data_IF_315764499167
#
_entry.id   IF_315764499167
#
_cell.length_a   1.000
_cell.length_b   1.000
_cell.length_c   1.000
_cell.angle_alpha   90.00
_cell.angle_beta   90.00
_cell.angle_gamma   90.00
#
_symmetry.space_group_name_H-M   'P 1'
#
loop_
_entity.id
_entity.type
_entity.pdbx_description
1 polymer ?
#
# COMPACT_ATOMS: atom_id res chain seq x y z
N UNK A 1 20.01 20.81 41.13
CA UNK A 1 20.54 19.95 39.79
C UNK A 1 20.35 18.56 40.01
N UNK A 2 19.51 17.99 38.81
CA UNK A 2 19.94 17.81 37.76
C UNK A 2 18.21 17.77 37.24
N UNK A 3 17.81 18.62 36.32
CA UNK A 3 16.95 17.65 35.02
C UNK A 3 17.59 16.35 33.91
N UNK A 4 17.42 15.37 34.63
CA UNK A 4 17.98 14.30 33.16
C UNK A 4 16.78 14.40 32.04
N UNK A 5 17.04 15.37 31.12
CA UNK A 5 16.23 14.68 29.84
C UNK A 5 16.73 13.68 29.04
N UNK A 6 16.10 12.73 28.80
CA UNK A 6 16.01 12.10 27.55
C UNK A 6 14.94 12.17 26.78
N UNK A 7 15.17 12.39 26.02
CA UNK A 7 14.39 12.50 24.47
C UNK A 7 15.06 11.54 23.45
N UNK A 8 14.10 10.88 22.76
CA UNK A 8 14.04 10.22 21.91
C UNK A 8 12.41 10.13 21.70
N UNK A 9 11.51 10.69 20.80
CA UNK A 9 11.82 11.30 19.48
C UNK A 9 11.91 10.42 18.44
N UNK A 10 10.92 8.78 18.47
CA UNK A 10 11.25 8.62 17.35
C UNK A 10 10.34 8.90 16.15
N UNK A 11 11.14 10.20 15.76
CA UNK A 11 10.54 10.58 14.50
C UNK A 11 10.57 9.04 13.76
N UNK A 12 9.53 9.09 13.25
CA UNK A 12 8.78 8.16 12.50
C UNK A 12 8.91 8.60 10.55
N UNK A 13 10.65 8.43 10.61
CA UNK A 13 10.87 8.79 9.90
C UNK A 13 10.84 7.54 8.36
N UNK A 14 9.33 8.09 8.01
CA UNK A 14 8.30 6.84 6.83
C UNK A 14 9.18 7.42 5.41
N UNK A 15 9.96 8.36 5.31
CA UNK A 15 10.94 8.58 4.17
C UNK A 15 12.03 7.68 3.52
N UNK A 16 11.40 6.24 3.34
CA UNK A 16 12.73 5.24 3.15
C UNK A 16 12.12 4.21 2.02
N UNK A 17 11.72 3.98 1.29
CA UNK A 17 10.91 3.26 0.47
C UNK A 17 9.55 3.07 0.59
N UNK A 18 9.06 2.88 -0.61
CA UNK A 18 7.65 2.84 -1.28
C UNK A 18 6.77 1.60 -0.87
N UNK A 19 7.74 0.88 1.05
CA UNK A 19 7.30 -0.54 1.06
C UNK A 19 6.57 -0.29 2.52
N UNK A 20 5.26 -0.95 2.40
CA UNK A 20 4.73 -1.38 3.27
C UNK A 20 4.35 -2.45 3.76
N UNK A 21 4.22 -2.84 5.47
CA UNK A 21 4.32 -4.30 6.06
C UNK A 21 2.71 -4.28 6.13
N UNK A 22 2.21 -5.08 5.72
CA UNK A 22 0.72 -5.63 5.84
C UNK A 22 0.39 -6.77 6.63
N UNK A 23 -0.72 -7.24 7.57
CA UNK A 23 -0.67 -8.16 8.44
C UNK A 23 -2.07 -8.65 8.45
N UNK A 24 -1.88 -10.18 8.07
CA UNK A 24 -2.92 -11.15 7.35
C UNK A 24 -3.94 -11.61 8.47
N UNK A 25 -4.97 -12.21 8.20
CA UNK A 25 -5.64 -12.48 9.18
C UNK A 25 -5.09 -13.63 10.32
N UNK A 26 -4.18 -14.12 9.72
CA UNK A 26 -3.51 -15.01 10.30
C UNK A 26 -2.05 -14.29 11.39
N UNK A 27 -2.18 -13.01 11.43
CA UNK A 27 -0.99 -12.16 12.13
C UNK A 27 0.30 -12.41 11.87
N UNK A 28 -0.09 -12.40 10.26
CA UNK A 28 1.66 -12.74 9.29
C UNK A 28 2.03 -11.45 8.67
N UNK A 29 3.05 -11.14 9.36
CA UNK A 29 3.27 -9.87 8.42
C UNK A 29 4.31 -10.27 7.15
N UNK A 30 3.22 -9.66 6.05
CA UNK A 30 4.04 -9.61 5.06
C UNK A 30 4.61 -8.22 4.43
N UNK A 31 5.38 -7.97 3.64
CA UNK A 31 6.20 -6.92 3.28
C UNK A 31 5.60 -6.65 1.91
N UNK A 32 5.16 -5.61 1.09
CA UNK A 32 4.85 -5.41 0.05
C UNK A 32 5.82 -3.95 -0.13
N UNK A 33 5.98 -4.24 -1.38
CA UNK A 33 6.36 -2.83 -2.35
C UNK A 33 5.55 -2.25 -3.05
N UNK A 34 5.31 -1.12 -2.79
CA UNK A 34 4.32 -0.04 -3.84
C UNK A 34 4.92 -0.25 -4.77
N UNK A 35 4.03 0.16 -5.73
CA UNK A 35 5.18 0.40 -7.23
C UNK A 35 4.08 1.63 -7.99
N UNK A 36 2.73 1.57 -7.86
CA UNK A 36 2.25 2.96 -8.13
C UNK A 36 0.77 3.11 -7.88
N UNK A 37 0.51 4.09 -7.33
CA UNK A 37 -0.93 4.32 -7.48
C UNK A 37 -1.90 5.07 -8.54
N UNK A 38 -3.04 4.32 -8.27
CA UNK A 38 -3.96 4.89 -9.47
C UNK A 38 -5.70 5.27 -8.97
N UNK A 39 -6.01 6.11 -9.74
CA UNK A 39 -7.23 7.21 -9.34
C UNK A 39 -8.24 6.24 -10.40
N UNK A 40 -9.22 5.84 -10.35
CA UNK A 40 -10.05 5.70 -11.20
C UNK A 40 -11.99 5.67 -10.63
N UNK A 41 -12.32 6.13 -11.57
CA UNK A 41 -13.71 6.30 -10.97
C UNK A 41 -13.45 7.15 -9.44
N UNK A 42 -13.08 8.35 -9.01
CA UNK A 42 -12.96 8.83 -7.92
C UNK A 42 -12.43 8.06 -6.73
N UNK A 43 -12.25 6.79 -7.02
CA UNK A 43 -10.93 5.07 -6.16
C UNK A 43 -10.17 5.51 -6.42
N UNK A 44 -9.11 5.30 -4.99
CA UNK A 44 -7.75 5.70 -5.55
C UNK A 44 -7.46 3.38 -4.84
N UNK A 45 -6.34 3.28 -5.95
CA UNK A 45 -6.08 1.70 -5.79
C UNK A 45 -4.44 2.03 -5.71
N UNK A 46 -3.75 1.04 -5.34
CA UNK A 46 -2.20 0.39 -5.18
C UNK A 46 -1.78 -0.48 -5.77
N UNK A 47 -0.77 -0.69 -6.11
CA UNK A 47 0.04 -1.52 -7.04
C UNK A 47 0.71 -1.94 -6.02
N UNK A 48 1.43 -3.48 -4.98
CA UNK A 48 1.70 -4.12 -4.55
C UNK A 48 2.25 -5.15 -5.00
N UNK A 49 3.57 -5.10 -4.82
CA UNK A 49 4.55 -6.86 -4.75
C UNK A 49 5.42 -7.00 -3.70
N UNK A 50 5.11 -8.15 -3.21
CA UNK A 50 4.84 -8.75 -1.94
C UNK A 50 6.82 -8.87 -2.68
N UNK A 51 7.13 -9.04 -1.24
CA UNK A 51 8.86 -9.07 -1.21
C UNK A 51 9.63 -11.15 -1.14
N UNK A 52 7.99 -11.06 -0.02
CA UNK A 52 8.29 -12.78 0.70
C UNK A 52 8.19 -13.78 -0.60
N UNK A 53 7.89 -13.59 -1.49
CA UNK A 53 7.35 -14.05 -2.89
C UNK A 53 8.33 -14.59 -3.92
N UNK A 54 8.30 -15.38 -3.97
CA UNK A 54 9.14 -15.10 -5.29
C UNK A 54 8.58 -15.31 -6.81
N UNK A 55 7.39 -15.24 -6.94
CA UNK A 55 6.26 -15.13 -8.03
C UNK A 55 6.60 -13.16 -8.07
N UNK A 56 6.58 -13.41 -9.09
CA UNK A 56 6.75 -11.98 -9.71
C UNK A 56 5.78 -10.83 -10.23
N UNK A 57 4.59 -11.40 -9.34
CA UNK A 57 2.76 -11.17 -9.34
C UNK A 57 3.03 -9.72 -8.29
N UNK A 58 2.52 -8.55 -9.26
CA UNK A 58 1.94 -7.62 -8.20
C UNK A 58 0.77 -8.06 -8.10
N UNK A 59 0.07 -7.75 -6.50
CA UNK A 59 -1.39 -7.63 -5.94
C UNK A 59 -2.09 -5.98 -6.34
N UNK A 60 -3.15 -5.70 -6.52
CA UNK A 60 -3.94 -4.18 -6.85
C UNK A 60 -4.53 -4.48 -5.83
N UNK A 61 -4.33 -3.30 -4.79
CA UNK A 61 -5.44 -3.32 -3.57
C UNK A 61 -6.58 -1.88 -3.88
N UNK A 62 -7.67 -1.71 -3.57
CA UNK A 62 -8.23 -0.27 -3.18
C UNK A 62 -7.99 0.39 -1.69
N UNK A 63 -7.79 1.28 -2.20
CA UNK A 63 -7.31 2.17 -0.88
C UNK A 63 -8.35 2.87 -0.38
N UNK A 64 -8.77 3.23 0.96
CA UNK A 64 -10.04 3.59 1.22
C UNK A 64 -9.66 4.37 2.39
N UNK A 65 -10.22 5.33 2.62
CA UNK A 65 -10.17 6.11 3.86
C UNK A 65 -11.56 6.00 5.24
N UNK A 66 -11.29 5.02 6.07
CA UNK A 66 -12.21 5.37 7.08
C UNK A 66 -12.29 6.01 7.93
N UNK A 67 -13.43 6.19 8.51
CA UNK A 67 -13.99 7.51 9.28
C UNK A 67 -12.47 8.21 10.41
N UNK A 68 -11.58 7.67 10.29
CA UNK A 68 -10.54 7.98 11.30
C UNK A 68 -9.52 9.02 10.33
N UNK A 69 -9.95 8.53 9.50
CA UNK A 69 -9.27 9.45 8.32
C UNK A 69 -7.58 8.61 7.81
N UNK A 70 -7.41 6.88 8.35
CA UNK A 70 -6.93 6.67 7.83
C UNK A 70 -7.05 5.60 6.94
N UNK A 71 -5.74 5.46 6.23
CA UNK A 71 -5.51 4.83 4.39
C UNK A 71 -5.74 3.06 4.69
N UNK A 72 -6.92 2.42 4.44
CA UNK A 72 -6.68 0.82 4.50
C UNK A 72 -6.71 0.64 2.73
N UNK A 73 -5.84 -0.67 2.89
CA UNK A 73 -5.83 -1.46 1.72
C UNK A 73 -7.02 -2.68 1.39
N UNK A 74 -7.89 -2.54 0.66
CA UNK A 74 -8.75 -3.72 0.71
C UNK A 74 -8.46 -4.33 -0.53
N UNK A 75 -8.69 -6.00 -0.74
CA UNK A 75 -9.10 -6.46 -1.44
C UNK A 75 -9.88 -6.31 -3.02
N UNK A 76 -9.50 -6.50 -4.09
CA UNK A 76 -10.82 -6.31 -5.02
C UNK A 76 -11.39 -7.48 -5.48
N UNK A 77 -12.46 -8.11 -4.35
CA UNK A 77 -13.33 -8.77 -4.67
C UNK A 77 -14.17 -8.87 -6.35
N UNK A 78 -14.19 -7.85 -6.82
CA UNK A 78 -14.95 -7.76 -8.05
C UNK A 78 -14.17 -7.95 -9.75
N UNK A 79 -14.09 -8.91 -10.46
CA UNK A 79 -13.39 -9.38 -11.44
C UNK A 79 -13.33 -7.91 -12.65
N UNK A 80 -14.28 -7.58 -13.16
CA UNK A 80 -14.88 -6.35 -13.95
C UNK A 80 -14.10 -5.18 -13.24
N UNK A 81 -14.11 -5.05 -12.12
CA UNK A 81 -13.19 -3.83 -11.01
C UNK A 81 -11.93 -4.09 -11.32
N UNK A 82 -11.16 -4.92 -11.30
CA UNK A 82 -10.28 -5.66 -11.36
C UNK A 82 -9.69 -5.44 -13.24
N UNK A 83 -9.99 -5.87 -13.62
CA UNK A 83 -9.78 -6.25 -14.90
C UNK A 83 -9.51 -4.66 -15.73
N UNK A 84 -10.69 -3.13 -14.94
CA UNK A 84 -10.81 -2.27 -15.46
C UNK A 84 -9.33 -1.39 -14.89
N UNK A 85 -8.82 -1.81 -13.22
CA UNK A 85 -7.46 -1.23 -12.56
C UNK A 85 -6.41 -1.67 -13.82
N UNK A 86 -6.41 -3.07 -14.46
CA UNK A 86 -5.26 -3.40 -15.56
C UNK A 86 -5.45 -2.66 -16.58
N UNK A 87 -6.37 -2.54 -17.09
CA UNK A 87 -6.61 -2.32 -18.31
C UNK A 87 -6.00 -0.59 -18.69
N UNK A 88 -5.84 0.27 -17.61
CA UNK A 88 -6.16 1.46 -17.21
C UNK A 88 -4.06 1.49 -16.64
N UNK A 89 -3.83 0.51 -16.10
CA UNK A 89 -2.17 0.14 -15.64
C UNK A 89 -1.85 0.16 -16.93
N UNK A 90 -2.02 -1.04 -17.59
CA UNK A 90 -1.56 -1.21 -18.90
C UNK A 90 -1.71 -0.48 -20.08
N UNK A 91 -2.46 0.94 -20.05
CA UNK A 91 -2.70 1.98 -20.60
C UNK A 91 -2.07 3.20 -20.40
N UNK A 92 -1.45 3.44 -19.24
CA UNK A 92 -0.50 4.68 -18.73
C UNK A 92 0.81 4.65 -19.21
N UNK A 93 1.01 3.69 -19.98
CA UNK A 93 2.78 3.15 -20.73
C UNK A 93 2.86 3.74 -21.85
N UNK A 94 1.94 4.95 -22.17
CA UNK A 94 1.87 5.53 -23.52
C UNK A 94 1.53 6.78 -23.07
N UNK A 95 2.76 8.25 -23.07
CA UNK A 95 2.82 9.52 -23.57
C UNK A 95 4.39 10.20 -23.56
#
# INVERSE_FOLDING_TARGET
MSHNHDGHDHDHDFDLDDTIVLIDEDETEHVFTILEYLEIDEQLYAVLMPQDDQSEEAFIFRVEVDENGEETLTDIEDDDEFERVVAVLESDEVD
#
